data_IF_338504382198
#
_entry.id   IF_338504382198
#
_cell.length_a   1.000
_cell.length_b   1.000
_cell.length_c   1.000
_cell.angle_alpha   90.00
_cell.angle_beta   90.00
_cell.angle_gamma   90.00
#
_symmetry.space_group_name_H-M   'P 1'
#
loop_
_entity.id
_entity.type
_entity.pdbx_description
1 polymer ?
#
# COMPACT_ATOMS: atom_id res chain seq x y z
N UNK A 1 7.01 14.46 11.52
CA UNK A 1 6.84 14.44 12.80
C UNK A 1 5.79 15.49 12.07
N UNK A 2 5.23 16.21 12.63
CA UNK A 2 4.74 17.08 12.79
C UNK A 2 4.78 18.08 13.95
N UNK A 3 5.21 18.77 14.66
CA UNK A 3 4.84 19.38 16.13
C UNK A 3 4.54 21.18 15.93
N UNK A 4 3.31 21.24 17.10
CA UNK A 4 2.95 22.74 17.18
C UNK A 4 3.92 23.58 18.16
N UNK A 5 4.01 24.90 18.08
CA UNK A 5 4.61 25.88 19.60
C UNK A 5 3.49 26.63 19.15
N UNK A 6 2.68 26.79 20.23
CA UNK A 6 1.27 27.93 20.52
C UNK A 6 1.54 28.69 20.44
N UNK A 7 2.70 29.88 20.67
CA UNK A 7 3.67 31.10 20.42
C UNK A 7 4.68 31.01 20.77
N UNK A 8 5.31 31.84 19.75
CA UNK A 8 6.87 32.46 19.72
C UNK A 8 7.47 33.54 20.58
N UNK A 9 6.56 34.30 21.68
CA UNK A 9 6.88 35.31 22.16
C UNK A 9 6.97 35.15 23.86
N UNK A 10 6.96 33.48 23.94
CA UNK A 10 6.66 33.42 25.68
C UNK A 10 8.23 32.53 25.53
N UNK A 11 9.07 32.73 26.64
CA UNK A 11 10.28 32.13 26.79
C UNK A 11 10.10 30.62 27.15
N UNK A 12 9.48 30.42 27.80
CA UNK A 12 8.81 28.87 28.18
C UNK A 12 7.92 27.98 27.12
N UNK A 13 7.61 28.89 25.51
CA UNK A 13 6.76 27.91 25.12
C UNK A 13 8.01 26.36 24.38
N UNK A 14 6.97 25.45 24.79
CA UNK A 14 7.71 24.55 24.05
C UNK A 14 6.87 23.80 22.77
N UNK A 15 7.21 23.03 21.97
CA UNK A 15 7.17 22.47 20.90
C UNK A 15 6.15 21.30 21.73
N UNK A 16 4.46 20.91 21.07
CA UNK A 16 4.24 19.57 21.09
C UNK A 16 4.05 18.74 19.89
N UNK A 17 4.15 17.18 20.12
CA UNK A 17 3.71 16.59 19.14
C UNK A 17 2.16 16.77 18.26
N UNK A 18 2.00 16.99 17.23
CA UNK A 18 0.32 16.41 17.09
C UNK A 18 0.22 15.59 16.20
N UNK A 19 -0.95 14.22 16.95
CA UNK A 19 -1.13 13.20 16.07
C UNK A 19 -2.09 12.92 15.32
N UNK A 20 -1.48 13.66 14.10
CA UNK A 20 -2.30 13.54 13.06
C UNK A 20 -1.96 12.37 12.33
N UNK A 21 -2.98 12.01 11.94
CA UNK A 21 -3.62 10.87 10.76
C UNK A 21 -3.56 11.24 9.56
N UNK A 22 -2.37 11.69 8.80
CA UNK A 22 -2.34 12.20 7.44
C UNK A 22 -3.25 11.36 6.34
N UNK A 23 -4.20 11.65 5.95
CA UNK A 23 -4.53 10.91 4.15
C UNK A 23 -4.10 11.20 3.11
N UNK A 24 -3.82 9.99 2.46
CA UNK A 24 -3.70 9.94 1.60
C UNK A 24 -2.50 8.83 1.17
N UNK A 25 -2.14 8.29 0.27
CA UNK A 25 -0.74 7.07 -0.22
C UNK A 25 0.07 8.82 -0.32
N UNK A 26 1.24 8.24 0.83
CA UNK A 26 2.61 9.25 0.45
C UNK A 26 3.56 9.58 -0.43
N UNK A 27 3.44 8.79 -1.66
CA UNK A 27 3.76 8.50 -2.70
C UNK A 27 5.40 9.48 -3.00
N UNK A 28 5.03 10.76 -2.70
CA UNK A 28 6.14 11.61 -3.08
C UNK A 28 7.02 11.83 -1.56
N UNK A 29 7.01 11.10 -0.83
CA UNK A 29 7.80 10.64 0.58
C UNK A 29 8.52 9.32 0.09
N UNK A 30 8.30 8.83 -0.40
CA UNK A 30 9.09 6.96 -0.60
C UNK A 30 10.34 7.83 -0.97
N UNK A 31 11.21 7.18 -0.54
CA UNK A 31 12.48 7.29 -0.23
C UNK A 31 12.90 6.81 -1.99
N UNK A 32 12.92 5.69 -2.51
CA UNK A 32 13.04 5.59 -3.84
C UNK A 32 11.72 4.78 -4.30
N UNK A 33 11.60 5.66 -5.79
CA UNK A 33 10.17 5.83 -6.81
C UNK A 33 10.64 4.60 -7.82
N UNK A 34 9.83 3.62 -7.81
CA UNK A 34 10.07 2.44 -9.02
C UNK A 34 8.85 2.59 -9.82
N UNK A 35 10.25 2.74 -11.12
CA UNK A 35 9.15 2.49 -12.46
C UNK A 35 8.16 1.16 -12.62
N UNK A 36 6.88 1.83 -12.26
CA UNK A 36 6.04 0.51 -12.28
C UNK A 36 5.98 -0.74 -13.21
N UNK A 37 5.44 0.05 -14.09
CA UNK A 37 5.45 -0.53 -15.97
C UNK A 37 6.77 -1.86 -15.96
N UNK A 38 7.68 -1.39 -15.50
CA UNK A 38 8.92 -2.16 -15.81
C UNK A 38 9.49 -3.00 -14.95
N UNK A 39 8.31 -3.00 -13.74
CA UNK A 39 8.80 -3.97 -12.44
C UNK A 39 7.31 -5.18 -12.25
N UNK A 40 5.86 -4.55 -12.99
CA UNK A 40 5.38 -5.95 -13.34
C UNK A 40 5.41 -7.07 -13.09
N UNK A 41 5.38 -7.57 -11.86
CA UNK A 41 5.71 -9.39 -11.96
C UNK A 41 4.56 -10.53 -12.46
N UNK A 42 3.42 -10.16 -11.73
CA UNK A 42 1.78 -10.71 -11.53
C UNK A 42 1.06 -9.97 -11.96
N UNK A 43 -0.47 -10.57 -12.36
CA UNK A 43 -1.54 -9.69 -11.88
C UNK A 43 -2.81 -11.07 -11.91
N UNK A 44 -3.75 -10.39 -11.02
CA UNK A 44 -5.04 -11.10 -10.95
C UNK A 44 -5.91 -9.88 -11.19
N UNK A 45 -6.58 -10.52 -12.28
CA UNK A 45 -8.08 -9.51 -12.72
C UNK A 45 -9.22 -10.28 -11.73
N UNK A 46 -10.47 -9.31 -11.31
CA UNK A 46 -11.58 -9.24 -10.51
C UNK A 46 -12.60 -9.52 -11.42
N UNK A 47 -13.43 -10.78 -11.04
CA UNK A 47 -14.58 -11.11 -12.08
C UNK A 47 -15.09 -9.93 -12.57
N UNK A 48 -15.02 -8.89 -12.15
CA UNK A 48 -15.79 -7.99 -13.13
C UNK A 48 -15.26 -7.32 -13.74
N UNK A 49 -14.04 -7.90 -14.34
CA UNK A 49 -12.96 -6.87 -15.22
C UNK A 49 -12.70 -5.24 -15.16
N UNK A 50 -12.93 -4.82 -13.76
CA UNK A 50 -12.95 -3.87 -13.70
C UNK A 50 -11.57 -3.38 -12.99
N UNK A 51 -11.04 -4.13 -12.45
CA UNK A 51 -9.98 -4.34 -11.57
C UNK A 51 -8.85 -5.45 -11.19
N UNK A 52 -7.46 -4.87 -10.93
CA UNK A 52 -6.33 -5.77 -10.48
C UNK A 52 -6.03 -6.02 -9.45
N UNK A 53 -5.55 -6.82 -8.59
CA UNK A 53 -4.44 -7.11 -7.68
C UNK A 53 -3.66 -7.05 -8.95
N UNK A 54 -1.79 -6.31 -8.38
CA UNK A 54 -1.04 -6.28 -9.48
C UNK A 54 0.49 -6.29 -8.22
N UNK A 55 1.48 -6.87 -8.59
CA UNK A 55 2.32 -7.35 -7.99
C UNK A 55 3.65 -6.14 -8.52
N UNK A 56 3.96 -5.01 -8.19
CA UNK A 56 5.46 -4.68 -8.16
C UNK A 56 6.71 -4.52 -7.32
N UNK A 57 7.69 -5.21 -7.86
CA UNK A 57 8.60 -4.95 -7.07
C UNK A 57 8.63 -5.45 -6.00
N UNK A 58 7.70 -6.96 -5.44
CA UNK A 58 7.49 -7.15 -4.13
C UNK A 58 6.43 -6.65 -3.38
N UNK A 59 6.06 -5.75 -3.81
CA UNK A 59 4.57 -5.04 -3.06
C UNK A 59 3.08 -5.53 -4.25
N UNK A 60 2.30 -5.67 -3.22
CA UNK A 60 0.65 -5.66 -3.63
C UNK A 60 0.01 -4.11 -3.92
N UNK A 61 -0.71 -4.30 -5.58
CA UNK A 61 -1.64 -3.19 -5.04
C UNK A 61 -2.98 -3.53 -5.89
N UNK A 62 -4.15 -2.56 -5.18
CA UNK A 62 -5.05 -2.98 -5.94
C UNK A 62 -5.43 -1.70 -7.19
N UNK A 63 -5.47 -1.96 -8.55
CA UNK A 63 -5.41 -1.15 -9.65
C UNK A 63 -6.98 -1.33 -10.43
N UNK A 64 -7.58 0.01 -9.96
CA UNK A 64 -8.76 0.01 -11.26
C UNK A 64 -8.72 0.15 -12.45
N UNK A 65 -8.69 -0.19 -13.54
CA UNK A 65 -8.42 -0.12 -15.23
C UNK A 65 -9.01 1.04 -15.46
N UNK A 66 -10.06 1.97 -15.24
CA UNK A 66 -10.70 3.16 -15.20
C UNK A 66 -10.95 3.90 -14.12
N UNK A 67 -10.14 5.17 -14.58
CA UNK A 67 -10.38 6.20 -13.83
C UNK A 67 -10.49 6.47 -11.85
N UNK A 68 -9.95 5.33 -11.42
CA UNK A 68 -10.08 4.89 -10.32
C UNK A 68 -8.45 4.93 -9.32
N UNK A 69 -8.75 5.35 -8.19
CA UNK A 69 -7.36 5.64 -7.68
C UNK A 69 -6.44 4.11 -7.40
N UNK A 70 -5.04 3.73 -7.39
CA UNK A 70 -4.44 2.81 -7.16
C UNK A 70 -4.58 2.30 -5.59
N UNK A 71 -4.62 1.59 -4.86
CA UNK A 71 -4.97 1.23 -3.81
C UNK A 71 -3.52 0.28 -2.94
N UNK A 72 -3.18 -0.01 -1.96
CA UNK A 72 -1.98 -0.48 -1.50
C UNK A 72 -2.50 -1.93 -1.06
N UNK A 73 -2.18 -3.27 -1.15
CA UNK A 73 -2.88 -3.84 -0.09
C UNK A 73 -1.38 -4.62 0.77
N UNK A 74 -0.51 -4.48 0.31
CA UNK A 74 0.64 -5.09 1.42
C UNK A 74 1.89 -4.36 0.39
N UNK A 75 2.26 -3.48 1.47
CA UNK A 75 3.67 -2.70 0.81
C UNK A 75 5.48 -2.34 1.63
N UNK A 76 4.97 -3.75 2.34
CA UNK A 76 5.95 -3.68 3.63
C UNK A 76 7.70 -3.75 3.07
N UNK A 77 8.52 -2.76 2.99
CA UNK A 77 9.96 -2.69 2.86
C UNK A 77 10.62 -4.31 3.23
N UNK A 78 10.71 -4.13 2.54
CA UNK A 78 12.04 -5.98 2.39
C UNK A 78 11.18 -6.76 2.37
N UNK A 79 9.55 -7.10 1.93
CA UNK A 79 8.94 -8.47 2.18
C UNK A 79 8.63 -8.11 0.55
N UNK A 80 8.63 -9.47 0.16
CA UNK A 80 8.49 -10.37 -1.35
C UNK A 80 6.77 -10.87 -1.30
N UNK A 81 6.10 -10.05 -2.49
CA UNK A 81 4.84 -10.38 -2.43
C UNK A 81 4.76 -10.54 -3.29
N UNK A 82 3.94 -11.99 -4.15
CA UNK A 82 3.63 -12.74 -5.69
C UNK A 82 2.68 -13.49 -5.69
N UNK A 83 2.31 -13.83 -7.15
CA UNK A 83 1.39 -14.83 -7.36
C UNK A 83 -0.25 -14.39 -6.76
N UNK A 84 -0.78 -13.22 -7.23
CA UNK A 84 -1.68 -12.89 -6.56
C UNK A 84 -3.18 -13.59 -7.27
N UNK A 85 -3.82 -14.13 -6.67
CA UNK A 85 -5.42 -14.71 -7.23
C UNK A 85 -6.48 -14.12 -6.70
N UNK A 86 -7.43 -13.80 -7.36
CA UNK A 86 -8.50 -13.76 -6.68
C UNK A 86 -9.69 -14.74 -6.41
N UNK A 87 -10.13 -14.74 -4.86
CA UNK A 87 -10.88 -15.97 -4.90
C UNK A 87 -12.39 -15.50 -4.38
N UNK A 88 -12.66 -15.85 -5.95
CA UNK A 88 -14.46 -16.25 -6.53
C UNK A 88 -14.66 -13.97 -6.44
N UNK A 89 -16.40 -14.14 -6.34
CA UNK A 89 -16.86 -13.14 -6.16
C UNK A 89 -16.71 -12.39 -4.50
N UNK A 90 -16.03 -13.02 -3.48
CA UNK A 90 -16.17 -12.47 -1.87
C UNK A 90 -15.37 -10.98 -1.73
N UNK A 91 -14.71 -10.42 -3.01
CA UNK A 91 -13.98 -9.60 -2.52
C UNK A 91 -12.51 -9.39 -2.00
N UNK A 92 -11.82 -10.82 -1.80
CA UNK A 92 -10.67 -11.45 -1.85
C UNK A 92 -9.48 -12.05 -2.73
N UNK A 93 -8.40 -11.29 -1.93
CA UNK A 93 -7.30 -12.05 -2.80
C UNK A 93 -6.55 -13.39 -2.21
N UNK A 94 -5.98 -13.62 -2.44
CA UNK A 94 -5.07 -14.59 -1.87
C UNK A 94 -3.80 -14.30 -2.70
N UNK A 95 -2.13 -14.55 -2.12
CA UNK A 95 -0.88 -14.03 -2.51
C UNK A 95 -0.06 -14.79 -1.21
N UNK A 96 1.00 -15.07 -2.18
CA UNK A 96 2.22 -15.80 -1.25
C UNK A 96 3.49 -14.20 -0.99
N UNK A 97 3.33 -14.70 0.29
CA UNK A 97 4.19 -13.61 1.67
C UNK A 97 5.28 -13.88 2.20
N UNK A 98 6.80 -13.41 2.21
CA UNK A 98 7.60 -13.95 3.02
C UNK A 98 8.11 -12.89 4.02
N UNK A 99 7.18 -12.43 4.49
CA UNK A 99 6.82 -11.65 5.81
C UNK A 99 7.47 -12.14 7.07
N UNK A 100 6.89 -13.43 7.41
CA UNK A 100 7.60 -13.88 8.61
C UNK A 100 8.68 -14.53 8.17
N UNK A 101 9.32 -14.33 7.35
CA UNK A 101 10.83 -14.99 6.75
C UNK A 101 10.50 -16.13 5.60
N UNK A 102 9.47 -17.24 5.92
CA UNK A 102 8.97 -18.82 5.11
C UNK A 102 7.98 -18.11 4.03
N UNK A 103 8.12 -18.39 2.99
CA UNK A 103 6.78 -18.61 2.11
C UNK A 103 5.67 -19.03 2.70
N UNK A 104 4.32 -18.13 2.73
CA UNK A 104 3.41 -18.33 3.40
C UNK A 104 2.09 -17.69 2.18
N UNK A 105 1.49 -18.54 2.07
CA UNK A 105 -0.44 -17.80 1.43
C UNK A 105 -1.05 -17.00 2.71
N UNK A 106 -0.95 -15.77 1.92
CA UNK A 106 -2.25 -15.04 3.01
C UNK A 106 -3.29 -14.64 2.40
N UNK A 107 -4.60 -14.01 2.72
CA UNK A 107 -5.48 -13.36 2.34
C UNK A 107 -5.99 -12.29 2.75
N UNK A 108 -5.76 -11.56 1.81
CA UNK A 108 -6.59 -10.05 2.21
C UNK A 108 -8.04 -9.53 1.49
N UNK A 109 -8.72 -8.88 2.06
CA UNK A 109 -9.88 -8.10 1.57
C UNK A 109 -9.50 -7.10 0.52
N UNK A 110 -10.11 -7.14 -0.51
CA UNK A 110 -10.29 -5.96 -1.33
C UNK A 110 -10.46 -4.58 -0.97
N UNK A 111 -9.67 -3.28 -1.40
CA UNK A 111 -9.71 -2.19 -0.33
C UNK A 111 -11.18 -1.63 -0.97
N UNK A 112 -12.38 -1.54 -0.13
CA UNK A 112 -13.27 -0.79 -0.81
C UNK A 112 -13.29 1.12 -1.30
#
# INVERSE_FOLDING_TARGET
>A
DLWLVEDLESPDATPRKLEVRLGGPRTGRRSYQVPAASNVDSLSVDETGRASAVTVRGSLYWLTHRDGPARTISDTPGVRVRLPEMLGSGGQVAYVTDADGEDAVEIAYLPR
#
